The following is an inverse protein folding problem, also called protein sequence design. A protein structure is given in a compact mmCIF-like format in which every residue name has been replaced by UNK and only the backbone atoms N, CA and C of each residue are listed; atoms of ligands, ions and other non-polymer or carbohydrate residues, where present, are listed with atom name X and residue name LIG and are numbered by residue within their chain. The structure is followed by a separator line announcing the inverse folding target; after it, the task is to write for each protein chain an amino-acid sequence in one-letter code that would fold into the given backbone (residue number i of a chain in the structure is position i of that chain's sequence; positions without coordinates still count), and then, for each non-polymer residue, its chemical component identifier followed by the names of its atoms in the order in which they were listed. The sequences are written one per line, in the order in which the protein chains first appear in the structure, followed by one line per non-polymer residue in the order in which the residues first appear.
data_IF_039966530071
#
_entry.id   IF_039966530071
#
_cell.length_a   1.000
_cell.length_b   1.000
_cell.length_c   1.000
_cell.angle_alpha   90.00
_cell.angle_beta   90.00
_cell.angle_gamma   90.00
#
_symmetry.space_group_name_H-M   'P 1'
#
loop_
_entity.id
_entity.type
_entity.pdbx_description
1 polymer ?
#
# COMPACT_ATOMS: atom_id res chain seq x y z
N UNK A 1 15.91 14.86 8.22
CA UNK A 1 15.05 14.38 9.45
C UNK A 1 13.92 13.84 9.02
N UNK A 2 13.07 12.68 8.98
CA UNK A 2 12.06 12.73 9.00
C UNK A 2 10.97 12.77 9.99
N UNK A 3 10.50 14.02 9.17
CA UNK A 3 9.14 14.80 11.06
C UNK A 3 9.07 14.13 11.66
N UNK A 4 8.35 14.36 12.68
CA UNK A 4 7.61 13.89 13.87
C UNK A 4 5.82 13.66 13.24
N UNK A 5 5.14 14.59 12.36
CA UNK A 5 4.36 14.87 12.09
C UNK A 5 4.03 13.98 10.52
N UNK A 6 2.30 14.02 10.27
CA UNK A 6 1.59 13.52 9.38
C UNK A 6 2.51 13.41 8.16
N UNK A 7 3.11 13.12 7.45
CA UNK A 7 3.59 13.66 5.96
C UNK A 7 1.97 13.34 4.54
N UNK A 8 1.55 14.23 4.36
CA UNK A 8 0.46 14.42 3.30
C UNK A 8 1.63 14.97 2.36
N UNK A 9 2.10 13.89 1.28
CA UNK A 9 2.90 14.03 0.13
C UNK A 9 1.45 14.91 -0.73
N UNK A 10 2.13 16.09 -1.36
CA UNK A 10 1.69 17.02 -2.27
C UNK A 10 1.34 16.17 -3.42
N UNK A 11 2.58 15.81 -4.00
CA UNK A 11 2.59 14.35 -5.14
C UNK A 11 3.35 12.97 -4.40
N UNK A 12 2.36 12.27 -5.16
CA UNK A 12 3.12 10.82 -4.49
C UNK A 12 3.51 10.05 -6.14
N UNK A 13 4.59 9.51 -6.08
CA UNK A 13 4.72 8.92 -6.98
C UNK A 13 4.67 7.05 -7.44
N UNK A 14 4.04 6.66 -7.83
CA UNK A 14 3.30 5.50 -7.63
C UNK A 14 4.13 4.54 -8.91
N UNK A 15 5.38 3.36 -8.60
CA UNK A 15 5.43 2.44 -9.47
C UNK A 15 5.19 0.97 -9.74
N UNK A 16 5.70 0.59 -9.97
CA UNK A 16 5.77 -0.93 -9.44
C UNK A 16 6.36 -1.29 -8.11
N UNK A 17 6.95 -0.72 -7.85
CA UNK A 17 7.55 -0.80 -5.84
C UNK A 17 6.59 -0.42 -4.80
N UNK A 18 5.00 -0.02 -5.58
CA UNK A 18 3.96 0.37 -4.94
C UNK A 18 3.18 -1.04 -4.61
N UNK A 19 3.39 -1.80 -5.57
CA UNK A 19 2.24 -3.28 -6.20
C UNK A 19 1.33 -4.19 -4.59
N UNK A 20 2.94 -4.57 -3.74
CA UNK A 20 2.76 -4.99 -2.84
C UNK A 20 1.89 -4.51 -1.25
N UNK A 21 1.98 -2.90 -1.54
CA UNK A 21 1.90 -2.10 -0.40
C UNK A 21 0.03 -1.45 -1.17
N UNK A 22 -0.09 -1.77 -2.61
CA UNK A 22 -1.26 -1.36 -3.15
C UNK A 22 -2.50 -2.33 -2.55
N UNK A 23 -1.65 -3.51 -2.60
CA UNK A 23 -3.03 -4.61 -2.02
C UNK A 23 -2.88 -4.94 -0.90
N UNK A 24 -2.04 -4.23 0.03
CA UNK A 24 -2.24 -4.42 1.47
C UNK A 24 -3.60 -3.37 1.89
N UNK A 25 -3.20 -2.05 1.37
CA UNK A 25 -4.25 -1.24 1.57
C UNK A 25 -5.60 -1.45 1.28
N UNK A 26 -5.36 -2.31 0.51
CA UNK A 26 -6.99 -2.61 -0.34
C UNK A 26 -7.59 -3.82 0.47
N UNK A 27 -6.66 -4.46 1.10
CA UNK A 27 -7.03 -5.42 2.17
C UNK A 27 -7.31 -5.04 3.49
N UNK A 28 -7.02 -3.96 3.77
CA UNK A 28 -7.62 -2.89 5.02
C UNK A 28 -8.79 -2.47 4.74
N UNK A 29 -9.22 -2.12 3.11
CA UNK A 29 -10.30 -1.73 3.34
C UNK A 29 -11.46 -2.83 2.62
N UNK A 30 -11.18 -4.31 3.02
CA UNK A 30 -11.90 -5.52 2.91
C UNK A 30 -13.41 -5.50 3.59
N UNK A 31 -13.51 -4.23 4.35
CA UNK A 31 -15.51 -4.12 4.80
C UNK A 31 -15.72 -3.42 3.28
N UNK A 32 -15.05 -2.71 2.64
CA UNK A 32 -16.06 -1.83 1.62
C UNK A 32 -16.38 -2.82 0.52
N UNK A 33 -17.93 -2.26 0.28
CA UNK A 33 -18.28 -3.59 -0.64
C UNK A 33 -17.29 -3.40 -2.37
N UNK A 34 -17.52 -2.04 -2.41
CA UNK A 34 -16.65 -1.83 -4.42
C UNK A 34 -15.56 -2.71 -3.83
N UNK A 35 -14.65 -2.75 -2.62
CA UNK A 35 -13.01 -3.36 -2.60
C UNK A 35 -13.48 -4.77 -2.56
N UNK A 36 -14.31 -5.19 -1.42
CA UNK A 36 -14.58 -6.55 -1.67
C UNK A 36 -14.94 -7.52 -2.46
N UNK A 37 -15.71 -6.42 -3.43
CA UNK A 37 -16.00 -7.40 -4.87
C UNK A 37 -14.86 -7.23 -5.64
N UNK A 38 -14.12 -6.13 -5.63
CA UNK A 38 -12.87 -6.39 -6.30
C UNK A 38 -11.92 -7.86 -6.14
N UNK A 39 -11.71 -7.73 -4.77
CA UNK A 39 -10.88 -8.53 -4.26
C UNK A 39 -11.28 -10.14 -4.75
N UNK A 40 -13.00 -10.08 -4.24
CA UNK A 40 -13.47 -11.69 -4.80
C UNK A 40 -12.96 -11.96 -6.28
N UNK A 41 -12.82 -10.83 -7.31
CA UNK A 41 -12.55 -11.12 -8.66
C UNK A 41 -11.58 -11.73 -8.45
N UNK A 42 -10.63 -11.37 -8.02
CA UNK A 42 -8.93 -11.83 -8.02
C UNK A 42 -8.89 -12.83 -7.52
N UNK A 43 -10.02 -13.74 -6.92
CA UNK A 43 -10.05 -15.19 -6.11
C UNK A 43 -9.51 -14.87 -4.51
N UNK A 44 -9.87 -13.31 -3.89
CA UNK A 44 -9.59 -13.05 -2.54
C UNK A 44 -10.55 -12.98 -1.85
N UNK A 45 -11.26 -14.28 -1.37
CA UNK A 45 -12.35 -14.17 -0.80
C UNK A 45 -12.63 -14.29 0.70
N UNK A 46 -10.90 -14.48 1.33
CA UNK A 46 -10.83 -14.35 2.69
C UNK A 46 -9.43 -13.75 2.95
N UNK A 47 -9.52 -13.04 3.42
CA UNK A 47 -8.60 -12.06 4.00
C UNK A 47 -7.19 -12.99 4.93
N UNK A 48 -7.91 -13.96 5.89
CA UNK A 48 -7.44 -14.81 6.95
C UNK A 48 -6.39 -15.35 6.10
N UNK A 49 -6.62 -16.46 4.91
CA UNK A 49 -5.92 -17.26 4.20
C UNK A 49 -4.67 -16.38 3.45
N UNK A 50 -4.53 -15.06 3.46
CA UNK A 50 -3.09 -14.20 3.65
C UNK A 50 -2.10 -13.97 4.25
N UNK A 51 -0.93 -14.17 3.85
CA UNK A 51 0.07 -14.19 5.06
C UNK A 51 0.97 -12.96 4.47
N UNK A 52 1.41 -11.85 4.60
CA UNK A 52 2.39 -11.11 4.57
C UNK A 52 3.47 -11.62 5.49
N UNK A 53 4.60 -11.45 4.83
CA UNK A 53 5.90 -10.74 5.23
C UNK A 53 6.90 -9.73 4.68
N UNK A 54 7.63 -9.80 5.80
CA UNK A 54 9.07 -8.41 5.73
C UNK A 54 9.82 -8.63 5.84
N UNK A 55 10.81 -8.21 4.86
CA UNK A 55 12.47 -8.11 4.98
C UNK A 55 12.63 -6.41 5.39
N UNK A 56 13.12 -6.80 6.90
CA UNK A 56 13.34 -5.04 7.25
C UNK A 56 14.85 -5.01 7.64
N UNK A 57 15.35 -3.70 7.74
CA UNK A 57 16.71 -3.30 8.26
C UNK A 57 16.80 -3.04 9.74
N UNK A 58 16.88 -3.65 10.48
CA UNK A 58 16.78 -3.41 12.05
C UNK A 58 17.76 -1.84 12.01
N UNK A 59 18.93 -2.31 11.75
CA UNK A 59 19.64 -0.85 11.79
C UNK A 59 18.89 0.41 11.71
N UNK A 60 17.53 0.60 10.66
CA UNK A 60 17.11 1.91 10.40
C UNK A 60 16.17 1.83 11.15
N UNK A 61 16.06 1.27 12.08
CA UNK A 61 14.43 0.96 12.80
C UNK A 61 14.76 2.66 13.58
N UNK A 62 15.64 3.22 14.58
CA UNK A 62 15.93 4.13 14.97
C UNK A 62 15.49 5.37 14.35
N UNK A 63 16.00 5.40 12.95
CA UNK A 63 15.14 6.86 12.01
C UNK A 63 13.72 7.17 11.75
N UNK A 64 13.03 5.80 12.33
CA UNK A 64 11.89 6.37 11.76
C UNK A 64 11.07 5.80 14.06
N UNK A 65 11.37 6.29 14.77
CA UNK A 65 11.27 5.96 16.40
C UNK A 65 10.31 6.99 16.41
N UNK A 66 10.18 8.37 16.03
CA UNK A 66 8.75 8.97 16.70
C UNK A 66 8.08 8.70 15.27
N UNK A 67 7.86 8.37 14.70
CA UNK A 67 6.69 8.72 13.31
C UNK A 67 5.69 7.66 13.63
N UNK A 68 4.55 7.96 13.43
CA UNK A 68 3.24 7.19 13.53
C UNK A 68 3.47 5.94 12.61
N UNK A 69 4.09 5.67 11.82
CA UNK A 69 4.53 4.43 11.11
C UNK A 69 5.42 3.30 11.25
N UNK A 70 5.93 3.80 12.18
CA UNK A 70 6.55 2.86 13.47
C UNK A 70 5.87 2.72 14.27
N UNK A 71 5.46 3.61 15.11
CA UNK A 71 4.73 3.02 16.25
C UNK A 71 3.86 2.00 15.58
N UNK A 72 2.52 2.34 14.26
CA UNK A 72 1.72 1.06 13.72
C UNK A 72 2.49 -0.28 13.31
N UNK A 73 3.42 -0.36 12.80
CA UNK A 73 4.02 -1.15 12.30
C UNK A 73 4.67 -1.87 13.54
N UNK A 74 5.26 -1.68 14.33
CA UNK A 74 5.75 -2.34 16.02
C UNK A 74 4.31 -3.19 16.58
N UNK A 75 3.40 -2.33 16.21
CA UNK A 75 1.55 -3.25 16.65
C UNK A 75 1.43 -4.25 15.88
N UNK A 76 2.05 -4.17 14.08
CA UNK A 76 1.42 -5.28 13.65
C UNK A 76 2.36 -6.20 13.74
N UNK A 77 3.78 -6.09 13.98
CA UNK A 77 4.83 -7.06 14.01
C UNK A 77 5.59 -6.78 15.38
N UNK A 78 4.64 -7.78 16.72
CA UNK A 78 4.92 -7.63 17.80
C UNK A 78 6.03 -8.41 17.92
N UNK A 79 6.99 -8.73 18.91
CA UNK A 79 8.32 -8.96 19.26
C UNK A 79 9.13 -9.52 17.88
N UNK A 80 9.14 -8.78 16.74
CA UNK A 80 10.05 -8.91 15.74
C UNK A 80 9.68 -9.76 14.63
N UNK A 81 8.65 -10.38 14.71
CA UNK A 81 7.88 -11.17 14.27
C UNK A 81 7.86 -10.54 12.86
N UNK A 82 8.16 -11.01 11.52
CA UNK A 82 8.25 -10.49 10.21
C UNK A 82 7.03 -10.92 9.39
N UNK A 83 6.81 -12.38 9.66
CA UNK A 83 5.47 -12.74 9.41
C UNK A 83 3.87 -12.98 9.52
N UNK A 84 2.97 -12.18 9.21
CA UNK A 84 1.69 -11.91 10.07
C UNK A 84 0.44 -12.30 8.85
N UNK A 85 -1.06 -12.35 9.51
CA UNK A 85 -1.46 -12.64 8.77
C UNK A 85 -2.28 -11.20 8.22
N UNK A 86 -2.87 -11.35 7.01
CA UNK A 86 -3.33 -10.01 6.89
C UNK A 86 -4.52 -9.91 7.45
N UNK A 87 -5.21 -10.53 8.61
CA UNK A 87 -6.26 -9.92 8.96
C UNK A 87 -6.09 -9.66 10.40
N UNK A 88 -4.94 -9.69 10.68
CA UNK A 88 -4.38 -8.93 12.19
C UNK A 88 -3.86 -7.82 11.19
N UNK A 89 -3.26 -7.63 10.51
CA UNK A 89 -2.89 -6.36 9.45
C UNK A 89 -4.67 -5.34 9.47
N UNK A 90 -5.30 -5.93 8.87
CA UNK A 90 -6.29 -4.91 8.71
C UNK A 90 -7.49 -4.84 10.00
N UNK A 91 -6.69 -5.68 10.67
CA UNK A 91 -8.06 -5.34 12.35
C UNK A 91 -7.08 -4.27 13.38
N UNK A 92 -5.60 -4.35 13.24
CA UNK A 92 -4.93 -3.51 13.89
C UNK A 92 -5.15 -1.95 13.18
N UNK A 93 -5.56 -0.78 14.51
CA UNK A 93 -5.64 0.50 14.38
C UNK A 93 -4.43 1.24 13.54
N UNK A 94 -4.27 2.34 13.21
CA UNK A 94 -3.40 3.02 12.48
C UNK A 94 -2.97 3.70 14.11
N UNK A 95 -3.69 4.50 14.69
CA UNK A 95 -3.63 5.49 15.96
C UNK A 95 -2.98 6.43 15.36
N UNK A 96 -2.97 7.37 14.83
CA UNK A 96 -2.39 8.72 14.62
C UNK A 96 -2.12 9.57 14.95
N UNK A 97 -1.17 10.56 15.57
CA UNK A 97 -1.18 11.50 16.23
C UNK A 97 -1.40 12.47 15.61
N UNK A 98 -1.36 12.70 13.96
CA UNK A 98 -1.73 14.20 13.85
C UNK A 98 -3.15 13.90 13.78
N UNK A 99 -3.71 15.46 14.12
CA UNK A 99 -5.28 15.82 13.97
C UNK A 99 -5.68 15.96 11.98
N UNK A 100 -4.82 15.92 11.11
CA UNK A 100 -4.72 15.66 9.84
C UNK A 100 -5.15 14.49 9.50
N UNK A 101 -3.76 13.13 10.22
CA UNK A 101 -4.12 11.70 9.91
C UNK A 101 -5.61 11.33 10.27
N UNK A 102 -5.91 11.79 11.29
CA UNK A 102 -6.80 10.90 12.19
C UNK A 102 -8.18 11.54 11.27
N UNK A 103 -8.18 12.53 10.55
CA UNK A 103 -9.24 12.53 9.26
C UNK A 103 -9.30 11.57 8.24
N UNK A 104 -8.26 10.84 7.51
CA UNK A 104 -7.95 9.83 7.24
C UNK A 104 -8.66 8.38 7.63
N UNK A 105 -8.70 7.58 6.19
CA UNK A 105 -8.67 6.41 5.89
C UNK A 105 -7.72 5.59 6.82
N UNK A 106 -7.95 4.55 7.34
CA UNK A 106 -7.07 3.03 8.06
C UNK A 106 -6.26 3.07 6.77
N UNK A 107 -6.93 2.59 5.50
CA UNK A 107 -6.59 2.08 4.69
C UNK A 107 -5.41 2.99 3.68
N UNK A 108 -5.77 4.26 3.87
CA UNK A 108 -4.77 5.02 3.48
C UNK A 108 -3.84 5.25 4.23
N UNK A 109 -3.87 5.75 5.07
CA UNK A 109 -2.95 5.47 6.54
C UNK A 109 -1.93 4.62 6.54
N UNK A 110 -2.68 2.97 6.15
CA UNK A 110 -1.32 2.25 5.95
C UNK A 110 -0.47 1.77 4.24
N UNK A 111 -1.33 1.92 3.54
CA UNK A 111 -0.46 3.03 2.28
C UNK A 111 0.78 3.57 2.30
N UNK A 112 -0.03 4.60 3.03
CA UNK A 112 1.79 5.83 3.44
C UNK A 112 2.22 5.67 4.65
N UNK A 113 2.04 4.76 5.59
CA UNK A 113 2.91 4.27 6.57
C UNK A 113 3.92 3.54 5.78
N UNK A 114 3.27 2.38 4.95
CA UNK A 114 4.30 1.07 4.25
C UNK A 114 5.02 1.83 3.28
N UNK A 115 4.53 2.88 2.78
CA UNK A 115 5.24 3.49 1.21
C UNK A 115 6.43 4.50 2.08
N UNK A 116 6.21 5.21 3.40
CA UNK A 116 7.08 5.48 3.60
C UNK A 116 8.50 5.00 4.33
N UNK A 117 8.16 3.83 5.29
CA UNK A 117 9.17 3.00 5.44
C UNK A 117 9.84 2.17 4.48
N UNK A 118 9.04 2.41 3.51
CA UNK A 118 9.96 1.14 2.48
C UNK A 118 10.55 1.93 1.15
N UNK A 119 9.96 3.34 1.00
CA UNK A 119 10.61 4.19 -0.05
C UNK A 119 11.87 4.35 0.19
N UNK A 120 13.34 4.95 -0.70
CA UNK A 120 14.42 5.71 -0.25
C UNK A 120 13.92 6.60 0.17
N UNK A 121 14.32 7.47 1.20
CA UNK A 121 14.71 9.17 1.26
C UNK A 121 15.76 9.51 0.04
N UNK A 122 15.32 10.25 -1.23
CA UNK A 122 15.85 11.29 -1.55
C UNK A 122 16.26 12.20 -1.07
N UNK A 123 17.32 12.41 -0.96
CA UNK A 123 18.18 13.70 -0.33
C UNK A 123 18.98 14.36 -1.49
N UNK A 124 18.11 15.29 -1.56
CA UNK A 124 19.49 16.28 -2.77
C UNK A 124 20.47 16.42 -2.39
N UNK A 125 21.49 15.90 -3.51
CA UNK A 125 22.78 15.98 -3.16
C UNK A 125 24.18 14.50 -2.62
N UNK A 126 22.72 13.66 -2.37
CA UNK A 126 23.74 12.51 -2.15
C UNK A 126 22.89 11.18 -2.84
N UNK A 127 23.70 10.57 -3.65
CA UNK A 127 23.21 10.07 -4.92
C UNK A 127 22.57 8.80 -4.42
N UNK A 128 22.91 8.09 -3.37
CA UNK A 128 22.86 6.76 -2.97
C UNK A 128 22.75 6.09 -1.39
N UNK A 129 21.76 6.97 -1.04
CA UNK A 129 21.70 6.90 0.89
C UNK A 129 20.07 6.45 0.63
N UNK A 130 19.97 4.99 0.33
CA UNK A 130 18.57 3.84 0.64
C UNK A 130 18.33 4.05 2.37
N UNK A 131 17.38 4.93 2.40
CA UNK A 131 16.58 5.03 4.22
C UNK A 131 15.59 4.18 4.01
N UNK A 132 15.80 3.10 3.69
CA UNK A 132 14.28 2.15 4.55
C UNK A 132 14.27 1.51 5.26
N UNK A 133 13.32 1.18 5.84
CA UNK A 133 13.45 0.30 6.76
C UNK A 133 12.37 -1.26 6.26
N UNK A 134 11.65 -1.15 5.32
CA UNK A 134 11.59 -2.35 4.92
C UNK A 134 12.24 -2.45 3.56
N UNK A 135 12.54 -3.38 3.25
CA UNK A 135 13.62 -4.22 1.79
C UNK A 135 12.42 -4.87 1.25
N UNK A 136 11.75 -5.64 1.37
CA UNK A 136 11.07 -5.98 0.57
C UNK A 136 9.68 -6.53 1.43
N UNK A 137 8.48 -6.78 0.34
CA UNK A 137 7.03 -7.36 1.02
C UNK A 137 6.89 -8.40 -0.02
N UNK A 138 6.58 -10.02 0.73
CA UNK A 138 6.22 -10.99 0.13
C UNK A 138 4.96 -11.00 0.90
N UNK A 139 4.26 -11.67 -0.27
CA UNK A 139 2.37 -11.73 -0.11
C UNK A 139 1.94 -12.98 -0.30
N UNK A 140 1.62 -14.35 0.47
CA UNK A 140 1.39 -15.04 -0.19
C UNK A 140 -0.58 -15.00 0.20
N UNK A 141 -1.01 -15.35 -1.28
CA UNK A 141 -2.53 -15.46 -1.17
C UNK A 141 -2.52 -17.47 -1.30
N UNK A 142 -2.85 -17.64 -0.02
CA UNK A 142 -3.80 -19.11 -0.22
C UNK A 142 -3.09 -20.03 -0.61
N UNK A 143 -2.97 -20.34 -2.00
CA UNK A 143 -2.00 -21.16 -3.06
C UNK A 143 -1.13 -20.45 -3.84
N UNK A 144 -1.02 -19.16 -4.00
CA UNK A 144 -0.19 -18.47 -4.62
C UNK A 144 0.55 -17.10 -4.13
N UNK A 145 2.12 -17.15 -4.62
CA UNK A 145 2.78 -15.66 -4.53
C UNK A 145 2.20 -14.66 -5.46
N UNK A 146 2.25 -13.76 -4.92
CA UNK A 146 2.09 -12.03 -5.43
C UNK A 146 2.76 -11.83 -6.57
N UNK A 147 3.86 -12.54 -6.42
CA UNK A 147 5.27 -12.75 -7.14
C UNK A 147 4.62 -13.34 -8.55
N UNK A 148 3.63 -14.34 -8.39
CA UNK A 148 3.41 -14.41 -9.77
C UNK A 148 2.15 -14.54 -10.21
N UNK A 149 1.24 -13.44 -9.96
CA UNK A 149 0.56 -12.46 -10.56
C UNK A 149 0.82 -11.70 -12.10
N UNK A 150 0.07 -11.95 -13.15
CA UNK A 150 0.53 -10.84 -13.96
C UNK A 150 0.46 -9.32 -14.03
N UNK A 151 1.32 -9.23 -14.66
CA UNK A 151 1.71 -7.68 -14.70
C UNK A 151 0.45 -6.97 -14.73
N UNK A 152 -0.45 -7.55 -15.44
CA UNK A 152 -1.50 -6.27 -15.23
C UNK A 152 -2.62 -6.81 -14.93
N UNK A 153 -2.52 -7.75 -13.45
CA UNK A 153 -3.44 -8.02 -12.38
C UNK A 153 -3.03 -7.04 -11.21
N UNK A 154 -1.21 -7.20 -11.28
CA UNK A 154 -0.69 -6.38 -10.08
C UNK A 154 -1.24 -4.49 -10.79
N UNK A 155 -0.97 -4.31 -11.99
CA UNK A 155 -1.46 -3.06 -12.52
C UNK A 155 -2.93 -2.45 -12.15
N UNK A 156 -3.93 -3.23 -12.28
CA UNK A 156 -4.86 -3.65 -11.89
C UNK A 156 -5.79 -2.97 -10.55
N UNK A 157 -4.66 -3.64 -9.63
CA UNK A 157 -5.00 -3.16 -7.64
C UNK A 157 -3.95 -2.11 -7.84
N UNK A 158 -2.92 -1.72 -8.37
CA UNK A 158 -2.27 -0.53 -8.14
C UNK A 158 -3.62 0.82 -8.78
N UNK A 159 -4.20 0.36 -9.66
CA UNK A 159 -5.17 1.52 -10.15
C UNK A 159 -6.74 1.06 -9.32
N UNK A 160 -7.26 0.45 -8.52
CA UNK A 160 -8.35 0.61 -7.46
C UNK A 160 -7.74 1.03 -6.69
N UNK A 161 -5.95 0.60 -5.89
CA UNK A 161 -5.75 1.16 -5.02
C UNK A 161 -6.18 2.57 -4.61
N UNK A 162 -5.77 3.03 -6.43
CA UNK A 162 -5.33 4.78 -6.18
C UNK A 162 -6.63 5.38 -6.07
N UNK A 163 -7.78 4.38 -6.69
CA UNK A 163 -9.14 4.87 -6.80
C UNK A 163 -9.98 4.94 -5.82
N UNK A 164 -9.78 3.69 -5.08
CA UNK A 164 -10.74 3.39 -3.78
C UNK A 164 -9.94 3.73 -2.71
N UNK A 165 -8.66 4.39 -2.49
CA UNK A 165 -8.35 4.30 -1.17
C UNK A 165 -7.49 5.68 -0.96
N UNK A 166 -6.85 5.94 -2.23
CA UNK A 166 -5.62 6.85 -1.92
C UNK A 166 -6.79 8.42 -2.86
N UNK A 167 -7.27 8.06 -3.80
CA UNK A 167 -7.73 9.21 -4.39
C UNK A 167 -9.12 9.94 -3.55
N UNK A 168 -9.39 11.13 -3.22
CA UNK A 168 -10.05 12.35 -3.24
C UNK A 168 -10.74 13.41 -4.08
N UNK A 169 -12.03 13.67 -3.88
CA UNK A 169 -11.97 14.73 -5.05
C UNK A 169 -11.12 16.08 -5.73
N UNK A 170 -10.07 16.08 -4.43
CA UNK A 170 -8.91 17.09 -5.07
C UNK A 170 -8.13 16.62 -5.64
N UNK A 171 -7.80 15.15 -5.94
CA UNK A 171 -6.81 14.29 -6.31
C UNK A 171 -6.51 14.70 -7.85
N UNK A 172 -6.08 14.98 -8.44
CA UNK A 172 -4.98 14.81 -10.22
C UNK A 172 -4.22 13.59 -10.28
N UNK A 173 -4.89 12.50 -10.79
CA UNK A 173 -4.48 11.04 -11.36
C UNK A 173 -3.75 11.16 -12.71
N UNK A 174 -1.96 11.28 -12.82
CA UNK A 174 -1.57 10.97 -14.11
C UNK A 174 -1.43 10.04 -14.11
N UNK A 175 -1.17 9.00 -15.79
CA UNK A 175 -1.24 8.26 -15.88
C UNK A 175 -0.76 8.13 -17.15
N UNK A 176 0.75 7.21 -16.75
CA UNK A 176 1.70 6.93 -18.35
C UNK A 176 1.74 5.56 -17.97
N UNK A 177 1.06 5.24 -19.37
CA UNK A 177 1.17 4.42 -20.58
C UNK A 177 0.26 3.34 -19.58
N UNK A 178 -1.05 3.55 -18.94
CA UNK A 178 -1.51 2.63 -17.81
C UNK A 178 -2.17 1.06 -18.40
N UNK A 179 -2.27 0.93 -19.54
CA UNK A 179 -2.29 -0.28 -20.26
C UNK A 179 -1.09 -0.85 -20.97
N UNK A 180 -0.45 -0.74 -21.44
CA UNK A 180 1.10 -0.95 -21.53
C UNK A 180 1.33 -2.23 -20.92
N UNK A 181 1.38 -3.18 -21.91
CA UNK A 181 1.63 -5.11 -21.39
C UNK A 181 0.80 -5.31 -20.54
N UNK A 182 -0.24 -4.70 -20.78
CA UNK A 182 -2.01 -5.33 -19.81
C UNK A 182 -2.57 -6.62 -21.04
N UNK A 183 -3.16 -7.61 -20.93
CA UNK A 183 -3.76 -7.90 -22.13
C UNK A 183 -5.45 -7.78 -22.43
N UNK A 184 -5.63 -7.94 -23.69
CA UNK A 184 -6.85 -6.70 -24.09
C UNK A 184 -7.77 -7.08 -23.22
N UNK A 185 -8.52 -8.58 -22.44
CA UNK A 185 -9.25 -8.65 -21.46
C UNK A 185 -9.29 -8.07 -20.11
N UNK A 186 -8.16 -7.61 -19.96
CA UNK A 186 -8.20 -6.45 -18.99
C UNK A 186 -7.84 -5.04 -18.96
N UNK A 187 -7.51 -5.09 -20.65
CA UNK A 187 -7.99 -3.09 -20.50
C UNK A 187 -9.10 -2.48 -20.38
N UNK A 188 -10.32 -3.39 -20.46
CA UNK A 188 -11.69 -3.07 -20.05
C UNK A 188 -11.49 -2.85 -18.59
N UNK A 189 -11.51 -3.68 -17.89
CA UNK A 189 -11.44 -3.33 -16.44
C UNK A 189 -10.36 -2.65 -15.92
N UNK A 190 -9.24 -1.72 -16.12
CA UNK A 190 -8.62 -0.48 -16.20
C UNK A 190 -9.63 -0.17 -16.67
N UNK A 191 -10.04 0.48 -17.38
CA UNK A 191 -10.73 1.47 -17.87
C UNK A 191 -11.71 2.06 -17.23
N UNK A 192 -12.40 0.66 -16.89
CA UNK A 192 -13.69 1.20 -15.75
C UNK A 192 -13.44 1.54 -14.50
N UNK A 193 -11.75 1.27 -13.82
CA UNK A 193 -11.49 1.41 -12.96
C UNK A 193 -11.16 2.98 -12.88
N UNK A 194 -10.34 3.51 -13.75
CA UNK A 194 -10.19 4.82 -13.57
C UNK A 194 -11.51 5.81 -14.17
N UNK A 195 -12.51 5.58 -15.15
CA UNK A 195 -13.90 6.03 -15.38
C UNK A 195 -14.25 6.28 -13.88
N UNK A 196 -14.26 5.70 -13.04
CA UNK A 196 -15.18 5.47 -11.82
C UNK A 196 -14.38 6.43 -10.74
N UNK A 197 -13.09 7.17 -11.31
CA UNK A 197 -12.52 8.15 -10.38
C UNK A 197 -12.89 9.44 -10.88
N UNK A 198 -13.00 9.40 -11.99
CA UNK A 198 -13.65 10.53 -12.66
C UNK A 198 -15.32 11.07 -12.38
N UNK A 199 -16.11 10.35 -11.93
CA UNK A 199 -17.07 10.38 -11.25
C UNK A 199 -17.39 10.39 -9.58
N UNK A 200 -16.51 10.71 -9.52
CA UNK A 200 -16.36 11.05 -8.01
C UNK A 200 -16.18 12.81 -7.73
#
# INVERSE_FOLDING_TARGET
AIGENYYTPKLLYIDKSCWEIALIALICAYDTPTVNTFLNNLGITDISDITISFQIDEERREMFKKHDALRWFNRVTPDGTININAKTLATTDTNPTSALAQKESKSKLVFQYLYLLSQPERKEGEPNRVQKLINSIDIKLKNVSFGDLSEGEKKLILIECITKVLGNNDSILLLDEPDAHTHIARKKDLLEAIETFEGQ
#
